data_IF_723832884830
#
_entry.id   IF_723832884830
#
_cell.length_a   1.000
_cell.length_b   1.000
_cell.length_c   1.000
_cell.angle_alpha   90.00
_cell.angle_beta   90.00
_cell.angle_gamma   90.00
#
_symmetry.space_group_name_H-M   'P 1'
#
loop_
_entity.id
_entity.type
_entity.pdbx_description
1 polymer ?
#
# COMPACT_ATOMS: atom_id res chain seq x y z
N UNK A 1 4.01 3.08 20.27
CA UNK A 1 3.77 3.30 18.69
C UNK A 1 4.32 4.59 18.02
N UNK A 2 5.08 4.54 16.95
CA UNK A 2 5.87 5.92 16.30
C UNK A 2 4.19 6.23 15.61
N UNK A 3 3.85 8.02 15.94
CA UNK A 3 2.61 8.35 15.07
C UNK A 3 3.62 9.24 14.09
N UNK A 4 2.93 8.42 12.98
CA UNK A 4 3.23 8.93 11.94
C UNK A 4 3.20 10.64 11.22
N UNK A 5 4.23 11.34 11.09
CA UNK A 5 4.01 13.28 10.73
C UNK A 5 4.09 13.22 9.39
N UNK A 6 4.34 12.45 8.79
CA UNK A 6 3.88 12.18 7.08
C UNK A 6 3.15 11.11 6.91
N UNK A 7 2.19 11.89 5.41
CA UNK A 7 1.37 10.66 4.31
C UNK A 7 2.21 9.50 4.02
N UNK A 8 3.61 9.92 3.80
CA UNK A 8 4.59 9.11 3.51
C UNK A 8 4.82 8.25 4.76
N UNK A 9 5.19 8.43 5.64
CA UNK A 9 5.39 7.79 7.00
C UNK A 9 4.13 6.39 7.63
N UNK A 10 2.82 7.26 6.92
CA UNK A 10 1.75 6.81 7.56
C UNK A 10 1.20 5.87 6.58
N UNK A 11 1.71 5.69 5.47
CA UNK A 11 1.09 4.64 4.28
C UNK A 11 2.58 3.90 4.64
N UNK A 12 3.81 3.95 4.47
CA UNK A 12 4.77 2.77 4.73
C UNK A 12 4.72 2.33 5.82
N UNK A 13 4.16 2.47 7.34
CA UNK A 13 3.58 1.99 8.33
C UNK A 13 2.58 1.11 7.99
N UNK A 14 1.63 1.78 7.20
CA UNK A 14 0.47 0.67 7.30
C UNK A 14 0.52 -0.35 5.78
N UNK A 15 1.51 -0.35 5.12
CA UNK A 15 1.88 -1.44 4.41
C UNK A 15 2.89 -2.12 5.11
N UNK A 16 3.66 -1.85 6.18
CA UNK A 16 4.58 -2.39 6.84
C UNK A 16 3.30 -3.10 7.99
N UNK A 17 2.48 -2.87 9.05
CA UNK A 17 1.77 -3.54 9.85
C UNK A 17 0.48 -4.75 8.62
N UNK A 18 0.07 -4.33 7.67
CA UNK A 18 -0.49 -5.24 6.56
C UNK A 18 0.25 -6.48 6.43
N UNK A 19 1.57 -6.07 6.27
CA UNK A 19 2.53 -7.57 5.70
C UNK A 19 3.54 -8.52 6.64
N UNK A 20 3.17 -7.60 8.22
CA UNK A 20 3.40 -8.62 9.35
C UNK A 20 1.62 -9.39 9.30
N UNK A 21 0.75 -8.78 9.40
CA UNK A 21 -0.05 -9.37 9.58
C UNK A 21 -0.46 -10.68 8.27
N UNK A 22 -0.11 -10.43 7.29
CA UNK A 22 -0.16 -11.79 6.19
C UNK A 22 0.74 -12.73 6.34
N UNK A 23 1.99 -12.32 7.23
CA UNK A 23 2.80 -13.18 7.33
C UNK A 23 2.87 -14.02 8.63
N UNK A 24 1.73 -13.35 9.63
CA UNK A 24 1.10 -14.05 10.43
C UNK A 24 0.08 -15.19 9.94
N UNK A 25 -1.01 -14.16 9.55
CA UNK A 25 -1.94 -15.35 8.76
C UNK A 25 -1.33 -16.81 8.07
N UNK A 26 -0.45 -16.52 7.16
CA UNK A 26 0.72 -17.25 6.74
C UNK A 26 0.83 -18.98 7.66
N UNK A 27 1.65 -17.91 8.84
CA UNK A 27 2.04 -18.99 9.98
C UNK A 27 0.97 -19.86 10.68
N UNK A 28 -0.37 -19.40 11.18
CA UNK A 28 -1.20 -19.71 11.63
C UNK A 28 -2.25 -20.36 11.05
N UNK A 29 -1.55 -20.88 9.26
CA UNK A 29 -2.30 -21.28 8.43
C UNK A 29 -4.06 -20.45 8.80
N UNK A 30 -4.19 -19.55 8.36
CA UNK A 30 -5.44 -19.06 8.56
C UNK A 30 -5.98 -19.30 6.98
N UNK A 31 -7.58 -18.89 7.06
CA UNK A 31 -8.31 -18.78 5.78
C UNK A 31 -7.64 -18.45 4.47
N UNK A 32 -7.69 -18.85 3.29
CA UNK A 32 -7.03 -19.14 1.97
C UNK A 32 -7.81 -17.26 1.54
N UNK A 33 -9.17 -17.13 2.48
CA UNK A 33 -9.44 -15.84 2.03
C UNK A 33 -9.00 -14.87 2.59
N UNK A 34 -8.59 -15.08 4.11
CA UNK A 34 -8.13 -14.01 4.64
C UNK A 34 -6.22 -13.74 4.38
N UNK A 35 -5.63 -14.72 3.97
CA UNK A 35 -4.42 -14.32 3.27
C UNK A 35 -4.51 -13.89 2.33
N UNK A 36 -5.43 -13.67 1.05
CA UNK A 36 -5.39 -12.91 0.48
C UNK A 36 -6.12 -11.55 0.46
N UNK A 37 -6.92 -11.56 1.01
CA UNK A 37 -7.10 -10.10 1.34
C UNK A 37 -6.19 -9.13 2.26
N UNK A 38 -5.94 -9.92 2.91
CA UNK A 38 -4.48 -9.00 4.22
C UNK A 38 -3.45 -8.78 2.91
N UNK A 39 -3.04 -9.79 2.12
CA UNK A 39 -2.23 -9.67 0.37
C UNK A 39 -2.42 -8.36 -0.13
N UNK A 40 -4.08 -8.67 -0.98
CA UNK A 40 -4.35 -7.46 -1.38
C UNK A 40 -4.22 -6.83 -0.43
N UNK A 41 -4.23 -5.85 0.50
CA UNK A 41 -4.40 -4.76 1.38
C UNK A 41 -2.91 -3.88 1.40
N UNK A 42 -2.01 -4.80 1.63
CA UNK A 42 -0.63 -4.55 1.64
C UNK A 42 -0.38 -4.23 0.58
N UNK A 43 -0.51 -4.55 -0.91
CA UNK A 43 -0.31 -4.55 -2.15
C UNK A 43 -0.83 -2.97 -1.95
N UNK A 44 -2.12 -2.81 -2.20
CA UNK A 44 -2.56 -1.71 -2.38
C UNK A 44 -2.36 -0.63 -1.54
N UNK A 45 -1.45 -0.99 0.03
CA UNK A 45 -0.91 0.11 0.56
C UNK A 45 0.56 1.01 0.32
N UNK A 46 1.10 -0.44 -0.41
CA UNK A 46 2.36 -0.61 -1.53
C UNK A 46 2.35 0.30 -2.53
N UNK A 47 1.54 0.29 -3.33
CA UNK A 47 1.15 0.91 -4.58
C UNK A 47 0.99 2.61 -4.03
N UNK A 48 0.02 2.97 -3.05
CA UNK A 48 0.01 4.17 -2.49
C UNK A 48 1.32 5.17 -2.32
N UNK A 49 2.03 4.45 -1.18
CA UNK A 49 3.48 4.57 -1.17
C UNK A 49 3.97 5.38 -2.13
N UNK A 50 4.25 3.93 -3.10
CA UNK A 50 5.36 4.20 -4.49
C UNK A 50 4.31 5.66 -5.04
N UNK A 51 3.70 5.87 -5.11
CA UNK A 51 3.09 6.93 -5.84
C UNK A 51 2.91 8.17 -4.80
N UNK A 52 2.48 8.13 -3.95
CA UNK A 52 3.58 9.08 -2.44
C UNK A 52 5.13 9.21 -3.16
N UNK A 53 5.44 8.63 -2.82
CA UNK A 53 7.46 9.13 -3.10
C UNK A 53 7.78 9.12 -4.48
N UNK A 54 6.78 9.03 -5.69
CA UNK A 54 7.54 8.66 -6.85
C UNK A 54 7.12 10.15 -7.80
N UNK A 55 6.49 10.83 -7.44
CA UNK A 55 5.72 12.43 -8.49
C UNK A 55 5.62 11.58 -9.82
N UNK A 56 5.67 10.67 -10.54
CA UNK A 56 4.98 10.14 -11.48
C UNK A 56 4.50 9.97 -11.82
N UNK A 57 3.98 10.81 -13.18
CA UNK A 57 3.09 10.52 -13.88
C UNK A 57 2.19 8.92 -14.35
N UNK A 58 1.90 8.07 -13.44
CA UNK A 58 1.44 6.54 -13.74
C UNK A 58 0.35 6.87 -14.75
N UNK A 59 0.61 7.55 -15.83
CA UNK A 59 -0.53 7.18 -17.06
C UNK A 59 -1.75 7.33 -17.16
N UNK A 60 -1.89 8.54 -16.62
CA UNK A 60 -3.82 9.03 -16.72
C UNK A 60 -3.69 10.36 -17.49
N UNK A 61 -3.71 10.30 -19.15
CA UNK A 61 -3.86 11.43 -20.56
C UNK A 61 -3.48 12.64 -20.22
N UNK A 62 -2.96 13.36 -21.05
CA UNK A 62 -2.36 14.48 -21.15
C UNK A 62 -3.54 15.09 -22.32
N UNK A 63 -4.51 15.94 -21.40
CA UNK A 63 -5.53 16.61 -21.92
C UNK A 63 -4.68 18.03 -22.41
N UNK A 64 -4.34 17.95 -23.91
CA UNK A 64 -3.86 18.83 -24.77
C UNK A 64 -4.98 19.83 -25.00
N UNK A 65 -4.96 21.01 -23.80
CA UNK A 65 -5.68 22.00 -24.89
C UNK A 65 -4.58 23.35 -24.57
N UNK A 66 -4.11 23.15 -26.01
CA UNK A 66 -3.56 24.51 -26.61
C UNK A 66 -4.08 25.40 -26.87
N UNK A 67 -4.40 26.63 -26.42
CA UNK A 67 -5.61 27.91 -26.99
C UNK A 67 -5.28 28.07 -28.50
#
# INVERSE_FOLDING_TARGET
>A
MLVPETDRERLYLTWYDLSVLYHDALARAAGVGDVQATKAMADEAWLAYVECISDLPLGGKRHRTSP
#
